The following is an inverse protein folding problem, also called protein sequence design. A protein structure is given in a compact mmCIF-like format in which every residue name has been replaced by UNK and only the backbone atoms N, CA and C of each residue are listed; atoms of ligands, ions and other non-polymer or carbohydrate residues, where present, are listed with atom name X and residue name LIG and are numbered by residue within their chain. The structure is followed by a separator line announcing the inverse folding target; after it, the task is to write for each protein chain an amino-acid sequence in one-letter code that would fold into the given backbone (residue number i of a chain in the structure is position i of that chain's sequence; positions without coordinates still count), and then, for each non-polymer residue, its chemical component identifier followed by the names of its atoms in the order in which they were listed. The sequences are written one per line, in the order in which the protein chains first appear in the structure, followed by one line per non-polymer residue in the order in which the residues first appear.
data_IF_416793634434
#
_entry.id   IF_416793634434
#
_cell.length_a   1.000
_cell.length_b   1.000
_cell.length_c   1.000
_cell.angle_alpha   90.00
_cell.angle_beta   90.00
_cell.angle_gamma   90.00
#
_symmetry.space_group_name_H-M   'P 1'
#
loop_
_entity.id
_entity.type
_entity.pdbx_description
1 polymer ?
#
# COMPACT_ATOMS: atom_id res chain seq x y z
N UNK A 1 10.68 -12.75 -11.30
CA UNK A 1 11.78 -13.78 -12.30
C UNK A 1 10.74 -15.03 -12.72
N UNK A 2 9.71 -15.62 -11.84
CA UNK A 2 9.04 -16.76 -13.19
C UNK A 2 8.45 -16.65 -14.72
N UNK A 3 8.35 -15.20 -14.58
CA UNK A 3 7.48 -14.53 -15.72
C UNK A 3 8.48 -15.39 -17.07
N UNK A 4 9.64 -15.42 -17.42
CA UNK A 4 10.04 -15.60 -18.54
C UNK A 4 10.28 -17.39 -18.94
N UNK A 5 10.90 -17.97 -17.85
CA UNK A 5 10.33 -19.42 -17.71
C UNK A 5 9.25 -20.10 -17.74
N UNK A 6 8.03 -18.89 -17.32
CA UNK A 6 6.86 -19.91 -17.45
C UNK A 6 6.72 -19.50 -19.34
N UNK A 7 7.26 -18.52 -19.74
CA UNK A 7 6.49 -18.09 -21.49
C UNK A 7 7.40 -19.36 -21.79
N UNK A 8 8.85 -19.56 -21.59
CA UNK A 8 8.75 -20.20 -22.72
C UNK A 8 8.69 -21.85 -22.28
N UNK A 9 7.97 -22.78 -21.19
CA UNK A 9 7.09 -23.59 -20.76
C UNK A 9 6.23 -23.87 -21.69
N UNK A 10 5.16 -22.67 -21.84
CA UNK A 10 4.22 -22.50 -23.05
C UNK A 10 4.24 -22.49 -24.17
N UNK A 11 5.53 -21.87 -24.38
CA UNK A 11 5.94 -22.33 -26.02
C UNK A 11 6.34 -23.32 -26.43
N UNK A 12 6.85 -24.75 -25.83
CA UNK A 12 7.51 -25.47 -25.82
C UNK A 12 6.52 -26.65 -25.55
N UNK A 13 4.94 -26.32 -25.08
CA UNK A 13 3.94 -27.25 -24.64
C UNK A 13 4.70 -27.96 -23.59
N UNK A 14 5.22 -27.67 -22.70
CA UNK A 14 5.36 -28.52 -21.32
C UNK A 14 4.83 -28.57 -20.01
N UNK A 15 3.62 -27.35 -20.35
CA UNK A 15 2.66 -27.55 -19.47
C UNK A 15 1.06 -27.32 -19.84
N UNK A 16 0.00 -28.06 -18.95
CA UNK A 16 -1.30 -28.19 -19.64
C UNK A 16 -1.95 -26.76 -20.28
N UNK A 17 -2.26 -26.00 -18.87
CA UNK A 17 -2.65 -24.66 -18.57
C UNK A 17 -1.85 -23.81 -18.53
N UNK A 18 -2.28 -22.20 -19.23
CA UNK A 18 -1.37 -20.99 -18.99
C UNK A 18 -1.03 -20.60 -17.80
N UNK A 19 -1.11 -21.41 -16.76
CA UNK A 19 -1.31 -20.87 -15.32
C UNK A 19 -0.37 -21.52 -14.26
N UNK A 20 -0.09 -20.78 -13.16
CA UNK A 20 0.75 -21.14 -12.65
C UNK A 20 0.10 -21.10 -10.81
N UNK A 21 0.33 -21.87 -9.66
CA UNK A 21 0.00 -21.40 -8.39
C UNK A 21 0.68 -21.61 -7.50
N UNK A 22 0.76 -20.97 -6.10
CA UNK A 22 2.12 -21.25 -5.24
C UNK A 22 1.07 -21.62 -4.08
N UNK A 23 1.62 -22.20 -3.23
CA UNK A 23 1.14 -23.27 -2.23
C UNK A 23 2.19 -22.42 -1.29
N UNK A 24 1.98 -21.77 0.01
CA UNK A 24 2.78 -21.59 1.21
C UNK A 24 2.45 -22.32 2.73
N UNK A 25 3.67 -22.96 2.99
CA UNK A 25 3.11 -23.67 4.68
C UNK A 25 3.42 -22.47 5.55
N UNK A 26 2.54 -22.50 5.89
CA UNK A 26 2.78 -21.41 7.57
C UNK A 26 3.80 -22.03 8.90
N UNK A 27 3.64 -23.08 9.03
CA UNK A 27 4.28 -24.60 9.95
C UNK A 27 5.77 -24.98 9.70
N UNK A 28 6.93 -23.90 9.69
CA UNK A 28 8.10 -23.83 9.35
C UNK A 28 8.83 -25.26 10.38
N UNK A 29 7.91 -25.55 11.32
CA UNK A 29 8.01 -27.04 12.05
C UNK A 29 7.96 -28.18 11.56
N UNK A 30 6.70 -28.18 10.56
CA UNK A 30 5.85 -29.13 9.88
C UNK A 30 6.43 -29.19 8.32
N UNK A 31 6.90 -30.72 8.10
CA UNK A 31 6.94 -30.96 6.45
C UNK A 31 7.29 -30.11 5.90
N UNK A 32 6.49 -29.71 4.36
CA UNK A 32 6.97 -29.40 3.38
C UNK A 32 6.56 -27.63 3.46
N UNK A 33 7.64 -26.87 2.75
CA UNK A 33 7.39 -25.49 3.53
C UNK A 33 6.86 -24.77 2.28
N UNK A 34 6.16 -25.51 1.36
CA UNK A 34 5.54 -24.83 0.15
C UNK A 34 5.42 -25.81 -0.72
N UNK A 35 4.46 -25.57 -1.95
CA UNK A 35 4.76 -26.14 -3.04
C UNK A 35 4.21 -24.96 -4.28
N UNK A 36 4.89 -25.04 -6.15
CA UNK A 36 4.59 -24.36 -6.67
C UNK A 36 4.29 -25.21 -7.86
N UNK A 37 2.87 -25.04 -8.88
CA UNK A 37 2.81 -25.95 -9.58
C UNK A 37 2.63 -25.13 -10.69
N UNK A 38 3.06 -26.04 -12.02
CA UNK A 38 3.15 -25.09 -13.36
C UNK A 38 2.38 -25.78 -14.30
N UNK A 39 1.62 -24.86 -15.00
CA UNK A 39 0.41 -26.03 -15.84
C UNK A 39 -1.59 -26.12 -14.89
N UNK A 40 -1.59 -25.71 -13.61
CA UNK A 40 -2.86 -26.09 -12.98
C UNK A 40 -2.49 -25.31 -11.39
N UNK A 41 -2.84 -26.43 -10.30
CA UNK A 41 -3.28 -25.87 -9.36
C UNK A 41 -4.02 -27.07 -8.57
N UNK A 42 -3.30 -27.59 -7.78
CA UNK A 42 -3.38 -28.34 -6.33
C UNK A 42 -4.65 -27.85 -5.43
N UNK A 43 -5.97 -28.41 -5.61
CA UNK A 43 -6.95 -28.36 -4.91
C UNK A 43 -7.23 -28.94 -3.71
N UNK A 44 -5.79 -29.89 -2.90
CA UNK A 44 -5.52 -29.78 -1.94
C UNK A 44 -5.38 -28.74 -1.04
N UNK A 45 -4.91 -27.59 -1.35
CA UNK A 45 -4.45 -26.41 -0.58
C UNK A 45 -4.44 -25.58 -1.13
N UNK A 46 -6.28 -25.17 -1.02
CA UNK A 46 -7.20 -24.41 -0.51
C UNK A 46 -8.67 -24.39 -0.76
N UNK A 47 -9.29 -23.97 -0.32
CA UNK A 47 -11.06 -24.27 -0.15
C UNK A 47 -11.48 -22.99 -0.30
N UNK A 48 -12.84 -23.78 -1.29
CA UNK A 48 -14.11 -22.96 -2.05
C UNK A 48 -12.96 -22.49 -3.48
N UNK A 49 -14.14 -21.38 -3.93
CA UNK A 49 -13.44 -20.48 -5.62
C UNK A 49 -12.43 -19.43 -5.14
N UNK A 50 -11.73 -19.76 -6.08
CA UNK A 50 -10.87 -18.43 -6.32
C UNK A 50 -11.64 -17.37 -6.64
N UNK A 51 -11.11 -15.99 -6.41
CA UNK A 51 -11.64 -15.13 -7.08
C UNK A 51 -10.55 -14.00 -7.57
N UNK A 52 -10.97 -14.11 -8.97
CA UNK A 52 -9.95 -13.75 -9.98
C UNK A 52 -10.40 -12.48 -10.45
N UNK A 53 -9.11 -11.45 -10.46
CA UNK A 53 -9.12 -10.12 -10.98
C UNK A 53 -8.15 -9.95 -11.78
N UNK A 54 -8.36 -8.99 -13.30
CA UNK A 54 -7.59 -9.35 -13.94
C UNK A 54 -6.51 -7.92 -13.90
N UNK A 55 -5.48 -8.80 -14.57
CA UNK A 55 -4.03 -7.47 -14.59
C UNK A 55 -4.28 -6.66 -15.19
N UNK A 56 -3.67 -5.08 -14.44
CA UNK A 56 -3.72 -3.59 -14.60
C UNK A 56 -2.87 -3.25 -15.40
N UNK A 57 -1.78 -3.86 -15.52
CA UNK A 57 -0.28 -3.40 -15.83
C UNK A 57 0.56 -4.63 -16.27
N UNK A 58 0.71 -5.04 -17.30
CA UNK A 58 1.27 -6.23 -17.72
C UNK A 58 3.07 -5.51 -17.53
N UNK A 59 4.15 -6.89 -16.94
CA UNK A 59 4.88 -6.44 -16.15
C UNK A 59 5.18 -6.69 -15.05
N UNK A 60 4.40 -6.08 -14.28
CA UNK A 60 4.08 -6.97 -12.46
C UNK A 60 2.70 -8.00 -12.42
N UNK A 61 2.42 -8.50 -11.63
CA UNK A 61 1.66 -9.14 -11.47
C UNK A 61 0.58 -8.41 -10.53
N UNK A 62 0.06 -7.35 -11.23
CA UNK A 62 -0.50 -6.02 -10.37
C UNK A 62 -1.80 -6.21 -11.05
N UNK A 63 -2.84 -5.75 -10.00
CA UNK A 63 -4.18 -5.75 -10.23
C UNK A 63 -5.06 -4.41 -9.48
N UNK A 64 -5.67 -4.07 -9.96
CA UNK A 64 -6.77 -3.32 -9.22
C UNK A 64 -7.53 -4.03 -7.76
N UNK A 65 -7.12 -3.29 -6.37
CA UNK A 65 -7.26 -3.47 -5.05
C UNK A 65 -8.40 -2.14 -4.53
N UNK A 66 -9.71 -2.93 -3.76
CA UNK A 66 -10.30 -2.06 -3.03
C UNK A 66 -9.42 -1.26 -2.06
N UNK A 67 -10.46 -1.19 -0.98
CA UNK A 67 -10.38 -0.55 0.52
C UNK A 67 -9.46 -1.39 1.30
N UNK A 68 -8.46 -0.55 2.45
CA UNK A 68 -7.53 -1.74 3.03
C UNK A 68 -8.45 -1.76 4.66
N UNK A 69 -8.70 -2.77 5.33
CA UNK A 69 -9.73 -2.19 6.32
C UNK A 69 -9.08 -3.11 7.48
N UNK A 70 -8.83 -2.17 8.62
CA UNK A 70 -8.13 -2.69 10.01
C UNK A 70 -9.02 -2.50 11.43
N UNK A 71 -9.25 -3.96 11.78
CA UNK A 71 -10.49 -4.33 12.80
C UNK A 71 -11.76 -3.76 11.74
N UNK A 72 -11.82 -4.32 10.64
CA UNK A 72 -13.71 -4.02 10.12
C UNK A 72 -13.45 -2.46 9.61
N UNK A 73 -12.72 -1.49 10.35
CA UNK A 73 -12.61 0.33 9.69
C UNK A 73 -12.14 0.60 8.35
N UNK A 74 -12.24 1.40 8.00
CA UNK A 74 -11.57 1.69 7.00
C UNK A 74 -10.65 2.84 6.99
N UNK A 75 -9.37 2.47 6.26
CA UNK A 75 -8.32 3.15 6.40
C UNK A 75 -8.45 4.61 5.62
N UNK A 76 -9.11 4.64 4.54
CA UNK A 76 -9.40 5.66 4.00
C UNK A 76 -8.72 5.63 2.45
N UNK A 77 -7.23 5.79 2.45
CA UNK A 77 -6.31 6.05 1.86
C UNK A 77 -6.89 5.17 0.59
N UNK A 78 -7.05 3.55 0.71
CA UNK A 78 -7.47 3.13 -0.52
C UNK A 78 -8.80 2.39 -0.79
N UNK A 79 -9.49 3.59 -0.51
CA UNK A 79 -11.35 3.99 -0.43
C UNK A 79 -11.76 3.81 -1.76
N UNK A 80 -11.05 5.09 -2.61
CA UNK A 80 -11.14 4.78 -4.16
C UNK A 80 -10.11 4.03 -5.34
N UNK A 81 -9.50 3.15 -4.20
CA UNK A 81 -8.97 2.05 -5.40
C UNK A 81 -7.87 2.45 -5.14
N UNK A 82 -6.61 1.42 -4.66
CA UNK A 82 -4.99 1.11 -5.22
C UNK A 82 -5.07 -0.24 -6.31
N UNK A 83 -3.83 -0.07 -6.18
CA UNK A 83 -2.87 -0.84 -7.29
C UNK A 83 -2.62 -2.20 -6.38
N UNK A 84 -2.48 -3.39 -6.48
CA UNK A 84 -1.80 -4.00 -5.73
C UNK A 84 -0.89 -4.92 -6.10
N UNK A 85 0.14 -6.09 -5.91
CA UNK A 85 0.96 -6.38 -6.71
C UNK A 85 1.50 -7.72 -5.89
N UNK A 86 0.98 -8.84 -6.42
CA UNK A 86 1.21 -10.39 -6.04
C UNK A 86 2.56 -10.79 -5.84
N UNK A 87 3.51 -10.34 -5.54
CA UNK A 87 5.24 -10.77 -5.12
C UNK A 87 5.26 -11.96 -3.91
N UNK A 88 5.73 -13.23 -5.21
CA UNK A 88 6.20 -14.31 -4.15
C UNK A 88 7.64 -14.09 -3.45
N UNK A 89 8.12 -13.25 -4.46
CA UNK A 89 9.62 -13.06 -3.60
C UNK A 89 10.04 -12.07 -2.07
N UNK A 90 8.82 -11.85 -2.01
CA UNK A 90 9.05 -10.52 -1.07
C UNK A 90 7.85 -11.01 0.15
N UNK A 91 8.52 -11.10 1.64
CA UNK A 91 7.70 -11.37 2.70
C UNK A 91 6.79 -10.72 3.55
N UNK A 92 6.91 -9.19 3.40
CA UNK A 92 6.92 -8.68 3.81
C UNK A 92 5.45 -8.06 3.02
N UNK A 93 4.07 -7.44 3.75
CA UNK A 93 3.01 -6.28 3.39
C UNK A 93 3.90 -4.93 3.16
N UNK A 94 4.00 -4.83 2.01
CA UNK A 94 4.01 -3.24 1.78
C UNK A 94 3.09 -2.39 0.83
N UNK A 95 3.07 -1.27 1.58
CA UNK A 95 1.84 -0.15 1.20
C UNK A 95 2.22 1.06 1.94
N UNK A 96 1.26 2.03 1.47
CA UNK A 96 1.48 3.68 1.61
C UNK A 96 1.36 3.59 2.86
N UNK A 97 1.83 4.30 3.39
CA UNK A 97 2.77 4.93 4.90
C UNK A 97 1.52 5.27 5.48
N UNK A 98 0.72 6.25 5.18
CA UNK A 98 -0.72 6.51 5.66
C UNK A 98 -1.66 4.76 6.14
N UNK A 99 -1.77 3.93 5.11
CA UNK A 99 -1.89 2.97 5.77
C UNK A 99 -1.05 2.11 6.57
N UNK A 100 0.20 1.89 6.58
CA UNK A 100 0.89 1.09 7.28
C UNK A 100 1.24 1.86 9.05
N UNK A 101 1.21 3.05 9.06
CA UNK A 101 1.31 3.83 10.43
C UNK A 101 -0.29 3.42 11.20
N UNK A 102 -1.64 3.31 10.50
CA UNK A 102 -2.73 3.02 11.75
C UNK A 102 -2.79 1.45 11.77
N UNK A 103 -2.26 0.60 10.44
CA UNK A 103 -2.07 -0.80 10.97
C UNK A 103 -1.30 -0.76 12.37
N UNK A 104 -0.01 0.12 12.37
CA UNK A 104 1.62 -0.32 13.21
C UNK A 104 0.39 0.07 14.85
N UNK A 105 -0.29 0.91 14.69
CA UNK A 105 -1.14 2.17 15.57
C UNK A 105 -2.06 1.03 16.54
N UNK A 106 -2.79 0.55 15.60
CA UNK A 106 -3.79 -0.40 15.74
C UNK A 106 -3.19 -1.70 16.60
N UNK A 107 -2.38 -2.21 16.22
CA UNK A 107 -1.37 -3.44 16.05
C UNK A 107 -0.35 -3.22 17.53
N UNK A 108 0.05 -2.07 18.19
CA UNK A 108 0.78 -1.78 19.17
C UNK A 108 2.58 -1.97 18.54
N UNK A 109 2.31 -1.74 17.52
CA UNK A 109 3.95 -1.72 16.52
C UNK A 109 4.66 -0.87 16.78
N UNK A 110 5.85 -1.01 17.11
CA UNK A 110 6.97 0.48 17.35
C UNK A 110 7.08 0.58 15.83
N UNK A 111 7.35 2.22 15.96
CA UNK A 111 7.70 3.03 15.08
C UNK A 111 8.67 3.78 15.58
N UNK A 112 8.60 4.75 14.39
CA UNK A 112 10.22 5.89 14.83
C UNK A 112 9.09 7.17 15.05
N UNK A 113 9.51 8.04 15.86
CA UNK A 113 8.62 9.46 16.04
C UNK A 113 9.07 10.31 14.35
N UNK A 114 8.30 10.78 13.84
CA UNK A 114 8.38 11.80 12.45
C UNK A 114 8.54 13.14 13.35
N UNK A 115 8.93 14.04 13.50
CA UNK A 115 9.39 15.55 13.71
C UNK A 115 8.06 16.52 13.42
N UNK A 116 8.49 15.84 11.68
CA UNK A 116 7.52 16.90 10.35
C UNK A 116 6.31 16.82 10.84
N UNK A 117 5.83 15.37 10.81
CA UNK A 117 4.67 15.18 11.42
C UNK A 117 4.32 16.20 12.66
N UNK A 118 4.93 15.80 14.02
CA UNK A 118 4.51 16.23 14.91
C UNK A 118 4.60 18.03 14.74
N UNK A 119 5.04 18.36 13.91
CA UNK A 119 5.29 19.59 13.71
C UNK A 119 4.42 20.13 13.02
N UNK A 120 3.66 19.53 11.76
CA UNK A 120 2.11 19.54 10.98
C UNK A 120 1.29 19.35 12.26
N UNK A 121 1.23 18.44 12.85
CA UNK A 121 -0.05 18.14 13.74
C UNK A 121 -0.36 19.27 14.90
N UNK A 122 1.02 19.71 15.48
CA UNK A 122 1.48 20.93 16.65
C UNK A 122 0.56 22.26 16.35
N UNK A 123 0.89 23.12 15.27
CA UNK A 123 1.51 24.02 14.93
C UNK A 123 -0.38 23.87 13.73
N UNK A 124 -0.48 22.57 12.46
CA UNK A 124 -1.44 23.70 11.63
C UNK A 124 -2.64 22.21 12.21
N UNK A 125 -2.73 21.59 12.84
CA UNK A 125 -3.49 20.71 12.73
C UNK A 125 -4.76 20.86 13.19
N UNK A 126 -5.25 22.25 14.09
CA UNK A 126 -6.56 22.61 13.98
C UNK A 126 -6.87 23.11 12.94
N UNK A 127 -6.28 24.10 11.92
CA UNK A 127 -6.44 24.82 10.82
C UNK A 127 -6.79 23.90 9.83
N UNK A 128 -6.46 22.51 9.46
CA UNK A 128 -6.34 21.60 8.40
C UNK A 128 -7.84 21.13 9.31
N UNK A 129 -7.74 20.80 9.92
CA UNK A 129 -9.22 19.96 10.60
C UNK A 129 -10.39 21.02 10.44
N UNK A 130 -10.48 22.45 10.91
CA UNK A 130 -11.24 23.36 10.04
C UNK A 130 -11.43 24.12 9.04
N UNK A 131 -10.75 23.36 8.31
CA UNK A 131 -11.03 23.51 6.47
C UNK A 131 -11.20 22.05 5.92
N UNK A 132 -11.04 20.86 6.69
CA UNK A 132 -11.68 19.77 6.72
C UNK A 132 -13.32 19.76 7.01
N UNK A 133 -13.53 20.36 8.06
CA UNK A 133 -14.82 20.74 8.52
C UNK A 133 -15.83 21.91 7.81
N UNK A 134 -15.02 22.72 7.26
CA UNK A 134 -15.52 23.52 5.94
C UNK A 134 -15.58 22.82 4.36
N UNK A 135 -16.01 21.79 4.50
CA UNK A 135 -15.90 20.86 3.07
C UNK A 135 -14.46 21.31 1.80
N UNK A 136 -13.62 21.98 2.57
CA UNK A 136 -12.57 21.81 1.74
C UNK A 136 -12.07 20.83 0.85
N UNK A 137 -11.93 20.48 -0.28
CA UNK A 137 -11.28 19.60 -1.33
C UNK A 137 -9.66 19.37 -0.72
N UNK A 138 -9.73 17.56 -0.08
CA UNK A 138 -8.53 17.72 0.78
C UNK A 138 -7.37 18.24 0.52
N UNK A 139 -7.65 17.61 -1.16
CA UNK A 139 -6.12 17.39 -1.93
C UNK A 139 -5.23 18.72 -2.38
N UNK A 140 -6.29 20.20 -1.65
CA UNK A 140 -5.73 21.61 -1.94
C UNK A 140 -5.44 22.24 -0.86
N UNK A 141 -5.60 21.12 0.69
CA UNK A 141 -5.78 22.04 2.40
C UNK A 141 -4.07 21.91 2.65
N UNK A 142 -3.07 21.31 1.96
CA UNK A 142 -2.09 21.57 2.26
C UNK A 142 -1.49 22.87 1.65
N UNK A 143 -1.59 23.07 0.10
CA UNK A 143 -1.32 24.14 -0.55
C UNK A 143 -1.78 25.41 0.14
N UNK A 144 -3.37 25.40 0.65
CA UNK A 144 -3.61 26.50 1.70
C UNK A 144 -3.55 26.54 2.64
N UNK A 145 -3.13 25.58 3.73
CA UNK A 145 -2.32 26.36 4.60
C UNK A 145 -0.68 26.41 4.15
N UNK A 146 -0.22 26.18 2.72
CA UNK A 146 1.31 26.87 2.76
C UNK A 146 2.26 25.60 2.81
N UNK A 147 2.00 24.52 3.12
CA UNK A 147 2.71 23.51 3.35
C UNK A 147 3.16 22.79 2.29
N UNK A 148 2.41 22.94 1.30
CA UNK A 148 2.81 22.43 -0.12
C UNK A 148 2.91 23.74 -1.12
N UNK A 149 3.84 23.35 -2.39
CA UNK A 149 4.10 24.35 -3.21
C UNK A 149 2.68 23.85 -4.65
N UNK A 150 2.13 23.01 -4.31
CA UNK A 150 1.35 22.58 -5.84
C UNK A 150 -0.45 21.73 -5.09
N UNK A 151 -1.50 22.23 -5.94
CA UNK A 151 -2.62 21.63 -5.54
C UNK A 151 -2.83 20.52 -5.39
N UNK A 152 -1.99 19.40 -5.05
CA UNK A 152 -1.88 17.74 -4.81
C UNK A 152 -2.51 16.99 -6.21
N UNK A 153 -2.39 17.25 -7.56
CA UNK A 153 -2.34 17.19 -8.68
C UNK A 153 -1.46 15.76 -8.75
N UNK A 154 -0.18 15.86 -8.28
CA UNK A 154 0.55 14.93 -8.55
C UNK A 154 0.32 14.22 -7.64
N UNK A 155 -0.19 12.94 -7.83
CA UNK A 155 -0.23 11.43 -7.09
C UNK A 155 0.98 11.38 -6.33
N UNK A 156 1.43 11.01 -4.86
CA UNK A 156 1.96 10.64 -3.77
C UNK A 156 2.88 9.36 -4.48
N UNK A 157 3.22 9.66 -5.80
CA UNK A 157 4.06 8.20 -6.15
C UNK A 157 5.16 8.21 -5.36
N UNK A 158 5.04 7.03 -4.59
CA UNK A 158 6.25 6.65 -4.07
C UNK A 158 6.51 5.85 -5.25
N UNK A 159 7.87 6.69 -5.85
CA UNK A 159 7.96 5.37 -6.97
C UNK A 159 8.63 4.27 -7.08
N UNK A 160 8.03 3.33 -7.55
CA UNK A 160 8.52 2.02 -7.09
C UNK A 160 9.95 1.76 -8.40
N UNK A 161 11.19 2.26 -7.77
CA UNK A 161 12.07 2.04 -8.55
C UNK A 161 12.12 0.92 -9.40
N UNK A 162 12.16 0.96 -10.31
CA UNK A 162 12.38 -0.40 -11.28
C UNK A 162 14.00 -0.20 -11.34
N UNK A 163 14.64 -1.33 -11.52
CA UNK A 163 15.90 -1.97 -11.55
C UNK A 163 16.45 -1.98 -12.86
N UNK A 164 15.25 -1.48 -13.62
CA UNK A 164 15.64 -1.11 -15.03
C UNK A 164 16.22 0.33 -15.96
N UNK A 165 15.73 1.27 -14.91
CA UNK A 165 15.76 2.60 -15.41
C UNK A 165 17.00 3.27 -15.12
N UNK A 166 17.97 2.45 -15.10
CA UNK A 166 19.55 3.59 -14.92
C UNK A 166 20.08 3.54 -16.52
N UNK A 167 19.83 4.35 -17.27
CA UNK A 167 20.05 4.70 -18.56
C UNK A 167 20.01 6.42 -18.34
N UNK A 168 20.75 7.18 -18.93
CA UNK A 168 20.62 8.29 -18.98
C UNK A 168 19.73 9.35 -19.64
N UNK A 169 19.32 10.57 -18.98
CA UNK A 169 19.68 12.03 -19.77
C UNK A 169 18.18 13.16 -20.24
N UNK A 170 18.00 13.64 -19.33
CA UNK A 170 17.45 14.81 -19.12
C UNK A 170 15.90 15.22 -19.65
N UNK A 171 15.13 15.66 -18.53
CA UNK A 171 14.91 17.14 -18.71
C UNK A 171 14.67 17.52 -17.09
N UNK A 172 14.77 19.06 -16.79
CA UNK A 172 14.30 19.62 -16.13
C UNK A 172 12.95 20.04 -15.25
N UNK A 173 12.67 19.59 -13.45
CA UNK A 173 11.99 19.74 -12.58
C UNK A 173 12.27 18.46 -11.58
N UNK A 174 13.08 18.32 -10.90
CA UNK A 174 13.40 17.86 -9.78
C UNK A 174 12.37 17.93 -9.17
N UNK A 175 11.39 17.45 -8.87
CA UNK A 175 10.68 17.64 -7.57
C UNK A 175 11.15 17.38 -6.18
N UNK A 176 11.75 18.51 -5.68
CA UNK A 176 12.05 18.04 -4.04
C UNK A 176 10.63 17.95 -2.99
N UNK A 177 9.84 16.45 -2.95
CA UNK A 177 9.32 16.38 -2.06
C UNK A 177 9.46 16.81 -1.03
N UNK A 178 8.74 17.96 -0.24
CA UNK A 178 9.10 18.41 0.91
C UNK A 178 8.26 17.95 1.88
N UNK A 179 9.24 17.34 3.12
CA UNK A 179 9.04 16.65 3.99
C UNK A 179 7.59 16.89 4.88
N UNK A 180 7.60 18.32 4.82
CA UNK A 180 6.25 18.65 5.57
C UNK A 180 5.08 18.86 4.54
N UNK A 181 5.58 18.92 3.34
CA UNK A 181 4.36 19.10 2.41
C UNK A 181 3.87 17.45 2.71
N UNK A 182 4.27 16.37 2.49
CA UNK A 182 3.59 14.79 2.96
C UNK A 182 3.59 14.52 4.10
N UNK A 183 4.02 14.93 5.71
CA UNK A 183 3.57 14.76 6.44
C UNK A 183 1.81 15.46 6.36
N UNK A 184 1.98 16.63 6.03
CA UNK A 184 0.41 17.16 5.76
C UNK A 184 -0.27 16.06 5.18
N UNK A 185 -0.18 15.61 3.77
CA UNK A 185 -1.08 15.14 3.06
C UNK A 185 -1.34 13.79 3.69
N UNK A 186 -0.89 13.16 4.53
CA UNK A 186 -0.71 12.49 5.60
C UNK A 186 -1.73 12.49 6.61
N UNK A 187 -1.34 13.45 7.46
CA UNK A 187 -2.48 14.43 8.28
C UNK A 187 -3.47 14.41 7.65
N UNK A 188 -3.69 14.90 6.94
CA UNK A 188 -5.12 15.69 5.97
C UNK A 188 -6.18 14.05 5.87
N UNK A 189 -5.20 12.83 5.21
CA UNK A 189 -6.19 11.75 4.95
C UNK A 189 -6.65 11.10 6.33
N UNK A 190 -5.42 11.19 7.03
CA UNK A 190 -5.97 10.63 8.55
C UNK A 190 -6.80 11.47 9.53
N UNK A 191 -7.03 12.48 9.42
CA UNK A 191 -8.22 13.67 9.77
C UNK A 191 -9.45 13.42 9.17
N UNK A 192 -9.38 13.08 7.99
CA UNK A 192 -10.46 12.68 7.17
C UNK A 192 -11.29 11.14 7.18
N UNK A 193 -10.08 10.37 7.62
CA UNK A 193 -10.69 9.11 7.97
C UNK A 193 -11.36 8.78 9.44
N UNK A 194 -10.55 9.45 10.25
CA UNK A 194 -11.46 9.67 11.88
C UNK A 194 -12.67 10.55 11.46
N UNK A 195 -12.72 11.59 11.18
CA UNK A 195 -14.12 12.26 10.61
C UNK A 195 -14.90 11.46 10.27
N UNK A 196 -14.88 10.52 9.42
CA UNK A 196 -15.62 9.55 8.37
C UNK A 196 -16.14 8.66 9.50
N UNK A 197 -15.33 8.78 10.63
CA UNK A 197 -15.63 7.48 11.82
C UNK A 197 -16.42 8.23 12.88
N UNK A 198 -16.94 9.41 12.44
CA UNK A 198 -18.05 10.20 13.31
C UNK A 198 -17.20 10.59 14.87
N UNK A 199 -15.69 10.96 14.66
CA UNK A 199 -14.87 11.14 16.27
C UNK A 199 -15.34 12.77 16.20
N UNK A 200 -14.66 13.26 17.32
CA UNK A 200 -15.19 14.33 18.18
C UNK A 200 -13.27 14.53 17.74
N UNK A 201 -13.59 16.22 17.38
CA UNK A 201 -12.17 16.86 17.08
C UNK A 201 -11.11 16.57 18.11
N UNK A 202 -11.46 16.71 19.51
CA UNK A 202 -10.22 16.22 19.83
C UNK A 202 -9.64 14.77 20.31
N UNK A 203 -10.62 14.30 19.75
CA UNK A 203 -10.26 12.77 20.15
C UNK A 203 -9.52 12.49 18.49
N UNK A 204 -9.40 13.45 17.27
CA UNK A 204 -8.65 13.27 16.33
C UNK A 204 -7.70 14.12 16.23
N UNK A 205 -7.14 15.11 16.94
CA UNK A 205 -6.38 15.89 17.32
C UNK A 205 -4.98 14.63 17.97
N UNK A 206 -5.92 14.51 19.14
CA UNK A 206 -4.88 13.12 19.90
C UNK A 206 -4.79 11.62 19.42
N UNK A 207 -5.60 11.44 18.78
CA UNK A 207 -5.04 10.36 18.01
C UNK A 207 -3.83 10.39 16.36
N UNK A 208 -3.99 11.64 15.98
CA UNK A 208 -3.00 11.58 14.72
C UNK A 208 -1.64 11.88 15.81
N UNK A 209 -1.73 13.07 16.68
CA UNK A 209 -0.17 12.96 17.68
C UNK A 209 0.25 12.02 17.99
N UNK A 210 -0.39 10.71 17.98
CA UNK A 210 -0.11 9.32 18.44
C UNK A 210 0.49 8.73 17.46
N UNK A 211 -0.09 8.93 16.16
CA UNK A 211 0.30 8.20 15.31
C UNK A 211 1.02 8.85 14.60
N UNK A 212 2.00 9.97 14.82
CA UNK A 212 3.06 10.65 14.60
C UNK A 212 4.07 9.92 15.25
N UNK A 213 4.07 9.45 16.53
CA UNK A 213 5.10 8.56 17.23
C UNK A 213 5.42 7.28 16.82
N UNK A 214 4.39 6.78 15.66
CA UNK A 214 4.59 5.23 15.45
C UNK A 214 4.99 5.26 13.57
N UNK A 215 5.87 6.82 13.30
CA UNK A 215 5.62 6.78 11.86
C UNK A 215 7.10 5.37 11.44
N UNK A 216 6.59 4.70 10.52
CA UNK A 216 7.75 3.98 9.93
C UNK A 216 8.82 4.61 8.66
N UNK A 217 9.79 5.03 9.05
CA UNK A 217 10.98 4.70 7.97
C UNK A 217 10.80 3.54 7.43
N UNK A 218 10.11 3.43 6.63
CA UNK A 218 10.50 1.99 5.44
C UNK A 218 10.36 0.85 5.87
N UNK A 219 9.38 0.13 6.62
CA UNK A 219 9.33 -1.29 7.15
C UNK A 219 8.04 -1.32 6.93
N UNK A 220 7.87 -2.67 6.11
CA UNK A 220 6.79 -3.19 5.73
C UNK A 220 5.64 -3.93 6.96
N UNK A 221 5.09 -4.45 6.89
CA UNK A 221 4.05 -4.90 8.22
C UNK A 221 4.00 -6.53 7.70
N UNK A 222 4.24 -7.35 8.78
CA UNK A 222 4.62 -8.56 9.12
C UNK A 222 2.97 -9.07 9.14
N UNK A 223 2.26 -9.64 8.25
CA UNK A 223 0.92 -10.04 8.86
C UNK A 223 1.30 -11.51 8.19
N UNK A 224 0.12 -12.05 9.00
CA UNK A 224 0.40 -14.10 8.45
C UNK A 224 -0.73 -13.87 7.81
N UNK A 225 -0.75 -14.02 6.52
CA UNK A 225 -1.46 -14.21 5.23
C UNK A 225 -1.59 -15.88 4.81
N UNK A 226 -2.13 -16.73 4.99
CA UNK A 226 -2.67 -17.68 3.97
C UNK A 226 -3.19 -17.28 2.98
N UNK A 227 -2.33 -16.94 1.80
CA UNK A 227 -3.13 -16.85 0.40
C UNK A 227 -2.24 -17.80 -0.47
N UNK A 228 -3.21 -18.51 -1.05
CA UNK A 228 -3.25 -19.76 -2.46
C UNK A 228 -3.15 -18.41 -3.25
N UNK A 229 -2.32 -17.93 -4.20
CA UNK A 229 -2.42 -16.78 -5.42
C UNK A 229 -1.64 -17.98 -7.04
N UNK A 230 -2.90 -18.11 -7.49
CA UNK A 230 -3.16 -18.75 -9.03
C UNK A 230 -2.81 -17.08 -10.06
N UNK A 231 -1.95 -17.14 -10.81
CA UNK A 231 -1.47 -16.44 -11.63
C UNK A 231 -1.62 -16.80 -13.26
N UNK A 232 -2.64 -16.40 -13.94
CA UNK A 232 -2.78 -16.96 -15.22
C UNK A 232 -2.12 -15.70 -16.13
N UNK A 233 -1.38 -16.37 -17.23
CA UNK A 233 -1.12 -15.95 -17.85
C UNK A 233 -1.74 -15.62 -19.26
N UNK A 234 -2.16 -13.91 -19.40
CA UNK A 234 -2.72 -13.63 -20.68
C UNK A 234 -1.95 -13.21 -21.44
N UNK A 235 -1.60 -14.43 -22.86
CA UNK A 235 -0.55 -14.07 -23.92
C UNK A 235 -1.65 -12.84 -24.75
#
# INVERSE_FOLDING_TARGET
MCSHAMYNMVKQGLISDPVFSFWFNRHADEGEGGEIVFGGMDSSHYKGDHTFVPVTRKGYWQFNMGDVLVDGKSTGFCAGGCAAIADSGTSLLAGPIAIITEINEKIGAAGVVSQECKTVVSQYGQQILDLLLAETQPAKICSQVGLCTFDGTHGVSAGIRSVVDDEAGKSNGGLKSDPMCNACEMAVVWMQNQLAQNKTQELILNYINQASLTDLEHRGVSVPFSMLLCLTISL
#
